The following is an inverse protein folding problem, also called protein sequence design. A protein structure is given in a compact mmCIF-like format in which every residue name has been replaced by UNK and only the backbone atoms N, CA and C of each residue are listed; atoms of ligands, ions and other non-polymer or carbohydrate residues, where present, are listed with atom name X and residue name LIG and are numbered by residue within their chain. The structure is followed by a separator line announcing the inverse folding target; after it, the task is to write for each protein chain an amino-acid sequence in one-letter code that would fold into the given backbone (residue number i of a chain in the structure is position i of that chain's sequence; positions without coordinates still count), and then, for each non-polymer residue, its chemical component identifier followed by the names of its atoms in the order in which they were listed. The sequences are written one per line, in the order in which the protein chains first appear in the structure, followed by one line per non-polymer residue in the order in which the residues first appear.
data_IF_100695260249
#
_entry.id   IF_100695260249
#
_cell.length_a   1.000
_cell.length_b   1.000
_cell.length_c   1.000
_cell.angle_alpha   90.00
_cell.angle_beta   90.00
_cell.angle_gamma   90.00
#
_symmetry.space_group_name_H-M   'P 1'
#
loop_
_entity.id
_entity.type
_entity.pdbx_description
1 polymer ?
#
# COMPACT_ATOMS: atom_id res chain seq x y z
N UNK A 1 -40.06 -17.23 36.31
CA UNK A 1 -40.50 -16.87 35.35
C UNK A 1 -39.06 -15.96 35.03
N UNK A 2 -39.00 -15.77 33.66
CA UNK A 2 -37.99 -15.78 32.89
C UNK A 2 -37.47 -14.20 32.62
N UNK A 3 -36.13 -14.08 33.24
CA UNK A 3 -35.24 -12.86 32.82
C UNK A 3 -35.07 -12.05 31.36
N UNK A 4 -35.78 -11.72 30.97
CA UNK A 4 -35.59 -11.38 29.69
C UNK A 4 -34.17 -10.03 29.34
N UNK A 5 -33.08 -10.46 29.04
CA UNK A 5 -31.90 -9.88 28.97
C UNK A 5 -32.31 -9.10 27.84
N UNK A 6 -32.65 -7.46 27.88
CA UNK A 6 -32.48 -6.52 26.81
C UNK A 6 -31.30 -6.55 26.39
N UNK A 7 -30.65 -7.55 25.10
CA UNK A 7 -29.54 -7.09 24.86
C UNK A 7 -29.17 -5.67 23.92
N UNK A 8 -28.80 -4.36 24.11
CA UNK A 8 -28.71 -3.38 23.40
C UNK A 8 -27.81 -3.84 22.11
N UNK A 9 -29.17 -4.19 20.99
CA UNK A 9 -28.69 -3.77 19.90
C UNK A 9 -27.73 -2.37 19.16
N UNK A 10 -26.77 -2.64 19.50
CA UNK A 10 -25.77 -1.65 18.64
C UNK A 10 -25.65 -1.91 17.25
N UNK A 11 -26.67 -0.88 16.81
CA UNK A 11 -27.36 -0.83 15.51
C UNK A 11 -25.67 0.24 15.02
N UNK A 12 -24.59 -0.20 14.76
CA UNK A 12 -23.66 0.58 13.94
C UNK A 12 -24.30 1.08 12.92
N UNK A 13 -24.96 2.13 12.85
CA UNK A 13 -25.32 2.96 12.19
C UNK A 13 -24.11 3.55 11.32
N UNK A 14 -23.24 2.84 10.46
CA UNK A 14 -22.45 3.25 10.12
C UNK A 14 -22.70 4.92 9.22
N UNK A 15 -22.97 6.07 9.56
CA UNK A 15 -23.14 7.16 8.76
C UNK A 15 -22.21 6.93 7.36
N UNK A 16 -22.58 6.57 6.27
CA UNK A 16 -21.74 6.79 5.16
C UNK A 16 -21.82 8.30 5.04
N UNK A 17 -21.23 9.07 5.77
CA UNK A 17 -20.66 10.62 5.33
C UNK A 17 -19.19 10.85 4.90
N UNK A 18 -18.90 10.98 3.81
CA UNK A 18 -17.42 10.95 3.32
C UNK A 18 -16.27 9.54 3.53
N UNK A 19 -16.96 8.09 2.91
CA UNK A 19 -15.79 7.47 2.52
C UNK A 19 -15.38 8.60 0.87
N UNK A 20 -14.08 9.04 0.69
CA UNK A 20 -13.88 9.97 -0.51
C UNK A 20 -13.84 8.89 -1.72
N UNK A 21 -14.55 10.54 -2.61
CA UNK A 21 -14.51 9.49 -4.03
C UNK A 21 -13.30 8.96 -4.90
N UNK A 22 -13.88 7.48 -5.06
CA UNK A 22 -13.72 6.61 -5.64
C UNK A 22 -11.96 7.04 -6.08
N UNK A 23 -10.97 6.51 -5.67
CA UNK A 23 -9.63 6.41 -5.60
C UNK A 23 -9.45 5.35 -7.03
N UNK A 24 -8.76 5.90 -8.09
CA UNK A 24 -8.66 5.10 -9.28
C UNK A 24 -7.51 4.38 -9.27
N UNK A 25 -6.56 4.50 -8.40
CA UNK A 25 -5.46 4.01 -8.67
C UNK A 25 -5.29 2.37 -8.63
N UNK A 26 -6.48 1.49 -8.28
CA UNK A 26 -6.34 0.32 -8.85
C UNK A 26 -6.54 0.05 -10.55
N UNK A 27 -7.38 0.38 -10.88
CA UNK A 27 -7.28 1.03 -12.67
C UNK A 27 -6.18 1.14 -13.40
N UNK A 28 -5.64 2.43 -12.31
CA UNK A 28 -4.41 3.16 -12.86
C UNK A 28 -3.12 1.96 -12.94
N UNK A 29 -2.61 0.98 -11.78
CA UNK A 29 -2.56 0.21 -11.35
C UNK A 29 -2.22 -1.17 -12.49
N UNK A 30 -3.85 -1.51 -12.75
CA UNK A 30 -4.34 -2.46 -14.21
C UNK A 30 -3.79 -1.73 -15.32
N UNK A 31 -4.09 -0.69 -15.75
CA UNK A 31 -3.19 -0.24 -16.58
C UNK A 31 -1.91 -0.20 -17.05
N UNK A 32 -1.21 -0.07 -15.75
CA UNK A 32 0.26 -0.61 -15.60
C UNK A 32 0.78 -1.75 -16.91
N UNK A 33 0.05 -2.27 -15.26
CA UNK A 33 -0.20 -4.22 -15.62
C UNK A 33 -0.17 -4.49 -17.26
N UNK A 34 -1.26 -4.34 -17.39
CA UNK A 34 -1.43 -4.46 -19.26
C UNK A 34 -0.72 -3.76 -20.13
N UNK A 35 -0.04 -2.41 -19.80
CA UNK A 35 0.68 -1.67 -20.61
C UNK A 35 1.86 -2.59 -20.64
N UNK A 36 2.53 -3.03 -19.73
CA UNK A 36 4.00 -3.92 -19.21
C UNK A 36 3.57 -5.46 -19.95
N UNK A 37 2.61 -5.52 -19.66
CA UNK A 37 2.02 -7.68 -20.51
C UNK A 37 1.99 -7.16 -21.83
N UNK A 38 1.78 -5.93 -22.52
CA UNK A 38 1.14 -5.53 -24.12
C UNK A 38 2.37 -5.61 -24.69
N UNK A 39 4.31 -5.62 -23.95
CA UNK A 39 5.18 -5.46 -24.41
C UNK A 39 5.91 -3.93 -24.72
N UNK A 40 4.82 -3.40 -23.69
CA UNK A 40 5.38 -1.92 -22.99
C UNK A 40 6.72 -1.62 -22.49
N UNK A 41 7.40 -0.45 -22.83
CA UNK A 41 8.49 0.06 -22.77
C UNK A 41 8.91 0.63 -20.91
N UNK A 42 9.45 -0.77 -20.39
CA UNK A 42 9.86 -0.20 -18.76
C UNK A 42 10.12 1.43 -18.57
N UNK A 43 11.05 1.84 -19.45
CA UNK A 43 11.87 3.49 -19.93
C UNK A 43 10.78 4.27 -20.41
N UNK A 44 9.10 3.87 -21.25
CA UNK A 44 8.87 4.93 -21.22
C UNK A 44 8.36 6.06 -20.64
N UNK A 45 8.32 7.34 -21.38
CA UNK A 45 7.65 7.96 -20.63
C UNK A 45 5.88 8.31 -20.13
N UNK A 46 5.45 7.34 -20.98
CA UNK A 46 4.20 6.64 -20.80
C UNK A 46 4.28 5.88 -19.63
N UNK A 47 5.14 4.90 -18.77
CA UNK A 47 4.79 3.92 -17.90
C UNK A 47 5.07 5.21 -16.33
N UNK A 48 6.30 6.10 -16.81
CA UNK A 48 6.56 7.58 -15.55
C UNK A 48 5.28 7.94 -15.50
N UNK A 49 4.25 8.61 -16.50
CA UNK A 49 3.46 9.19 -16.30
C UNK A 49 2.15 8.02 -15.48
N UNK A 50 1.99 7.34 -15.84
CA UNK A 50 0.85 6.40 -15.03
C UNK A 50 1.77 5.94 -13.70
N UNK A 51 2.69 5.43 -13.30
CA UNK A 51 3.35 5.97 -11.90
C UNK A 51 2.80 6.57 -11.18
N UNK A 52 3.52 8.16 -11.71
CA UNK A 52 3.12 9.11 -11.04
C UNK A 52 1.60 9.52 -10.77
N UNK A 53 0.83 9.51 -11.54
CA UNK A 53 -0.65 9.59 -11.49
C UNK A 53 -1.02 8.52 -10.52
N UNK A 54 -0.90 7.07 -10.36
CA UNK A 54 -0.55 6.04 -9.35
C UNK A 54 -0.32 6.64 -8.13
N UNK A 55 0.78 7.18 -7.93
CA UNK A 55 1.74 7.29 -6.56
C UNK A 55 0.55 8.46 -6.04
N UNK A 56 -0.06 9.51 -6.51
CA UNK A 56 -1.04 10.73 -5.95
C UNK A 56 -1.84 9.87 -5.47
N UNK A 57 -2.94 9.24 -6.59
CA UNK A 57 -3.68 8.51 -5.85
C UNK A 57 -4.04 7.34 -4.97
N UNK A 58 -2.63 6.75 -4.53
CA UNK A 58 -2.03 6.04 -3.49
C UNK A 58 -1.96 6.58 -2.40
N UNK A 59 -1.37 8.13 -2.09
CA UNK A 59 -1.23 9.06 -1.54
C UNK A 59 -2.44 9.45 -1.23
N UNK A 60 -3.15 9.60 -1.77
CA UNK A 60 -4.28 10.67 -1.32
C UNK A 60 -5.16 9.43 -0.49
N UNK A 61 -4.91 8.24 -0.86
CA UNK A 61 -5.74 7.14 0.00
C UNK A 61 -5.21 7.19 1.15
N UNK A 62 -3.90 6.67 1.45
CA UNK A 62 -2.91 6.25 2.64
C UNK A 62 -3.66 7.59 3.62
N UNK A 63 -3.44 9.44 3.00
CA UNK A 63 -3.41 10.05 3.57
C UNK A 63 -4.80 9.85 4.35
N UNK A 64 -6.42 9.48 3.75
CA UNK A 64 -7.48 9.38 4.50
C UNK A 64 -7.75 8.11 5.39
N UNK A 65 -6.70 7.27 5.40
CA UNK A 65 -6.75 6.44 6.78
C UNK A 65 -6.06 6.44 7.44
N UNK A 66 -5.60 7.95 8.14
CA UNK A 66 -5.05 8.26 9.11
C UNK A 66 -5.91 8.54 10.10
N UNK A 67 -6.70 9.24 9.69
CA UNK A 67 -8.16 9.15 10.83
C UNK A 67 -9.05 8.37 10.79
N UNK A 68 -8.78 6.90 10.02
CA UNK A 68 -9.69 6.00 10.15
C UNK A 68 -8.69 5.15 11.46
N UNK A 69 -7.28 4.76 11.59
CA UNK A 69 -6.80 4.60 12.85
C UNK A 69 -6.97 5.21 13.96
N UNK A 70 -7.34 6.18 13.93
CA UNK A 70 -7.62 7.06 15.13
C UNK A 70 -9.14 6.40 15.33
N UNK A 71 -9.78 6.20 14.52
CA UNK A 71 -11.19 5.48 14.48
C UNK A 71 -11.21 4.30 14.89
N UNK A 72 -10.13 3.34 14.47
CA UNK A 72 -9.77 2.45 14.78
C UNK A 72 -9.42 1.90 16.55
N UNK A 73 -9.56 2.51 17.33
CA UNK A 73 -9.30 2.45 18.87
C UNK A 73 -10.33 1.41 19.49
N UNK A 74 -11.73 1.66 19.25
CA UNK A 74 -12.20 0.65 19.99
C UNK A 74 -12.11 -0.73 19.31
N UNK A 75 -11.47 -0.85 18.61
CA UNK A 75 -11.43 -2.60 17.94
C UNK A 75 -10.18 -3.64 18.70
N UNK A 76 -10.39 -4.92 18.53
CA UNK A 76 -9.62 -5.56 19.17
C UNK A 76 -8.01 -5.64 19.16
N UNK A 77 -7.29 -5.76 20.26
CA UNK A 77 -6.10 -5.44 19.99
C UNK A 77 -5.09 -5.91 18.43
N UNK A 78 -5.20 -7.00 18.02
CA UNK A 78 -4.86 -7.76 17.12
C UNK A 78 -4.78 -6.75 16.20
N UNK A 79 -6.60 -6.62 15.25
CA UNK A 79 -6.57 -5.78 14.63
C UNK A 79 -5.92 -4.56 14.71
N UNK A 80 -6.23 -3.96 15.29
CA UNK A 80 -5.26 -2.37 15.73
C UNK A 80 -3.55 -2.65 14.88
N UNK A 81 -3.37 -3.64 15.84
CA UNK A 81 -1.77 -3.89 15.43
C UNK A 81 -2.22 -4.23 13.91
N UNK A 82 -2.28 -5.47 13.32
CA UNK A 82 -2.40 -5.19 11.88
C UNK A 82 -2.78 -3.97 10.91
N UNK A 83 -3.56 -3.50 11.43
CA UNK A 83 -3.98 -2.25 10.55
C UNK A 83 -2.79 -1.09 10.63
N UNK A 84 -2.13 -0.92 11.67
CA UNK A 84 -0.81 -0.23 12.01
C UNK A 84 -0.19 -0.55 11.51
N UNK A 85 0.36 -1.55 11.10
CA UNK A 85 1.37 -2.38 10.46
C UNK A 85 0.77 -2.07 8.92
N UNK A 86 0.53 -2.33 8.07
CA UNK A 86 -0.19 -2.24 6.78
C UNK A 86 0.00 -1.04 6.83
N UNK A 87 -0.68 0.09 7.33
CA UNK A 87 -0.52 1.76 7.39
C UNK A 87 1.01 2.22 7.33
N UNK A 88 1.82 1.80 8.33
CA UNK A 88 2.91 2.29 8.41
C UNK A 88 3.94 1.12 7.13
N UNK A 89 3.61 0.03 6.60
CA UNK A 89 3.96 0.02 5.39
C UNK A 89 3.54 0.44 4.28
N UNK A 90 2.46 0.65 4.20
CA UNK A 90 2.15 0.95 2.79
C UNK A 90 2.53 2.87 2.89
N UNK A 91 3.02 3.74 3.78
CA UNK A 91 3.48 5.05 4.03
C UNK A 91 4.65 4.54 3.59
N UNK A 92 5.21 4.00 4.26
CA UNK A 92 6.56 3.55 3.85
C UNK A 92 7.42 3.12 2.23
N UNK A 93 6.25 2.42 1.59
CA UNK A 93 6.55 2.36 0.61
C UNK A 93 6.43 3.28 -0.44
N UNK A 94 5.18 4.38 -0.28
CA UNK A 94 5.14 6.04 -0.54
C UNK A 94 6.38 6.69 -0.36
N UNK A 95 7.06 6.72 1.06
CA UNK A 95 8.57 7.46 0.97
C UNK A 95 9.29 7.06 0.08
N UNK A 96 9.98 5.44 -0.05
CA UNK A 96 10.69 5.08 -0.68
C UNK A 96 10.45 5.29 -2.70
N UNK A 97 8.91 5.27 -2.71
CA UNK A 97 8.67 5.97 -3.97
C UNK A 97 9.07 7.29 -4.41
N UNK A 98 8.89 8.48 -3.45
CA UNK A 98 9.31 9.34 -3.77
C UNK A 98 10.86 9.72 -3.85
N UNK A 99 11.46 8.60 -2.79
CA UNK A 99 12.87 8.73 -2.89
C UNK A 99 13.61 7.91 -4.06
N UNK A 100 12.51 7.08 -4.78
CA UNK A 100 12.97 6.27 -6.14
C UNK A 100 13.58 7.61 -6.86
N UNK A 101 12.71 8.31 -7.00
CA UNK A 101 13.19 9.76 -7.60
C UNK A 101 14.70 10.06 -7.88
N UNK A 102 15.14 10.29 -6.71
CA UNK A 102 16.31 10.72 -6.76
C UNK A 102 17.70 10.05 -6.81
N UNK A 103 17.36 8.41 -6.52
CA UNK A 103 18.48 7.66 -7.22
C UNK A 103 18.87 7.98 -8.42
N UNK A 104 20.19 7.48 -8.67
CA UNK A 104 21.32 7.70 -9.45
C UNK A 104 20.75 6.40 -10.06
N UNK A 105 20.09 5.53 -11.19
CA UNK A 105 19.65 4.84 -11.78
C UNK A 105 19.36 4.53 -13.33
N UNK A 106 19.25 3.67 -14.43
CA UNK A 106 18.65 3.96 -15.29
C UNK A 106 16.66 4.03 -14.78
N UNK A 107 16.42 4.58 -16.26
CA UNK A 107 14.96 4.37 -16.15
C UNK A 107 14.18 3.12 -15.98
N UNK A 108 14.41 2.32 -16.81
CA UNK A 108 14.03 1.12 -16.66
C UNK A 108 14.01 0.56 -15.23
N UNK A 109 15.16 0.88 -14.39
CA UNK A 109 14.81 0.26 -13.00
C UNK A 109 14.22 0.49 -11.94
N UNK A 110 14.28 2.01 -12.17
CA UNK A 110 13.42 2.78 -11.26
C UNK A 110 12.15 2.77 -11.57
N UNK A 111 11.73 2.80 -12.80
CA UNK A 111 10.32 2.38 -13.27
C UNK A 111 10.08 1.00 -12.58
N UNK A 112 11.09 -0.02 -12.70
CA UNK A 112 10.38 -1.50 -12.44
C UNK A 112 9.95 -1.00 -11.02
N UNK A 113 11.20 -0.85 -9.79
CA UNK A 113 10.95 -0.19 -8.51
C UNK A 113 9.46 0.09 -8.24
N UNK A 114 9.23 1.03 -8.93
CA UNK A 114 8.34 2.24 -8.89
C UNK A 114 7.06 1.32 -8.57
N UNK A 115 6.67 0.59 -9.48
CA UNK A 115 5.42 -0.75 -10.21
C UNK A 115 5.43 -1.34 -8.52
N UNK A 116 6.85 -1.76 -8.53
CA UNK A 116 6.99 -2.83 -7.23
C UNK A 116 6.01 -1.98 -5.64
N UNK A 117 6.87 -0.63 -5.14
CA UNK A 117 6.54 -0.17 -4.23
C UNK A 117 5.13 0.21 -4.66
N UNK A 118 4.16 0.41 -5.74
CA UNK A 118 2.61 0.84 -5.98
C UNK A 118 2.11 -0.77 -5.98
N UNK A 119 2.34 -1.74 -6.00
CA UNK A 119 1.41 -2.78 -5.91
C UNK A 119 1.59 -3.28 -4.61
N UNK A 120 2.81 -2.95 -3.85
CA UNK A 120 2.97 -3.14 -1.88
C UNK A 120 1.74 -2.23 -1.54
N UNK A 121 1.88 -1.03 -1.96
CA UNK A 121 0.62 0.03 -1.51
C UNK A 121 -0.60 -0.61 -1.62
N UNK A 122 -1.12 -1.09 -2.91
CA UNK A 122 -2.76 -1.55 -3.23
C UNK A 122 -2.66 -2.57 -2.51
N UNK A 123 -1.70 -3.65 -2.35
CA UNK A 123 -2.47 -4.93 -1.46
C UNK A 123 -2.58 -4.31 0.10
N UNK A 124 -1.26 -3.22 0.59
CA UNK A 124 -2.08 -2.86 1.76
C UNK A 124 -3.27 -2.20 1.90
N UNK A 125 -3.23 -1.24 1.45
CA UNK A 125 -4.61 -0.19 0.83
C UNK A 125 -5.66 -1.18 1.23
N UNK A 126 -6.22 -2.73 -0.50
CA UNK A 126 -6.99 -3.01 0.13
C UNK A 126 -7.19 -3.48 1.21
N UNK A 127 -6.70 -4.10 2.26
CA UNK A 127 -7.37 -4.24 3.63
C UNK A 127 -7.75 -2.87 4.73
N UNK A 128 -7.25 -1.91 4.61
CA UNK A 128 -7.36 -0.88 4.89
C UNK A 128 -8.36 0.18 4.52
N UNK A 129 -8.59 -0.04 3.77
CA UNK A 129 -10.21 0.47 2.67
C UNK A 129 -11.19 -0.11 3.32
N UNK A 130 -11.25 -1.49 3.61
CA UNK A 130 -11.91 -2.46 4.06
C UNK A 130 -11.71 -3.12 5.37
N UNK A 131 -11.90 -2.48 6.34
CA UNK A 131 -11.40 -2.90 7.71
C UNK A 131 -12.22 -4.36 8.37
N UNK A 132 -13.74 -3.99 7.67
CA UNK A 132 -14.40 -5.15 7.82
C UNK A 132 -13.78 -6.54 7.39
N UNK A 133 -13.31 -6.44 5.84
CA UNK A 133 -12.34 -7.53 5.29
C UNK A 133 -11.42 -8.10 6.24
N UNK A 134 -10.77 -6.72 6.59
CA UNK A 134 -9.71 -7.76 7.58
C UNK A 134 -10.38 -7.98 8.92
N UNK A 135 -10.88 -7.65 9.63
CA UNK A 135 -11.42 -8.62 10.94
C UNK A 135 -11.69 -9.96 10.55
N UNK A 136 -12.56 -10.19 9.41
CA UNK A 136 -13.19 -11.50 8.48
C UNK A 136 -11.66 -12.31 8.31
N UNK A 137 -10.76 -11.97 7.55
CA UNK A 137 -9.89 -12.43 6.61
C UNK A 137 -8.33 -12.06 7.64
N UNK A 138 -8.68 -12.17 9.36
CA UNK A 138 -7.07 -11.59 9.96
C UNK A 138 -5.93 -12.33 9.59
N UNK A 139 -5.74 -13.46 9.46
CA UNK A 139 -4.91 -14.43 9.07
C UNK A 139 -4.28 -13.86 7.92
N UNK A 140 -5.33 -13.58 6.89
CA UNK A 140 -4.31 -13.05 5.72
C UNK A 140 -4.25 -12.07 5.34
N UNK A 141 -4.74 -10.76 5.86
CA UNK A 141 -4.26 -9.52 6.42
C UNK A 141 -2.78 -9.50 7.55
N UNK A 142 -2.70 -10.64 8.01
CA UNK A 142 -1.47 -10.72 9.60
C UNK A 142 -0.19 -11.39 8.07
N UNK A 143 -0.65 -12.21 7.30
CA UNK A 143 0.38 -12.96 5.99
C UNK A 143 0.92 -11.41 5.30
N UNK A 144 0.06 -10.96 4.79
CA UNK A 144 -0.09 -9.58 4.26
C UNK A 144 1.08 -8.43 4.57
N UNK A 145 0.28 -8.28 5.80
CA UNK A 145 1.53 -7.69 6.60
C UNK A 145 3.14 -7.76 6.80
N UNK A 146 3.47 -9.39 6.91
CA UNK A 146 4.65 -9.95 6.84
C UNK A 146 5.28 -9.80 5.89
N UNK A 147 4.28 -10.61 4.82
CA UNK A 147 5.16 -10.37 3.26
C UNK A 147 5.59 -8.84 2.81
N UNK A 148 4.69 -7.97 2.62
CA UNK A 148 4.95 -6.63 2.75
C UNK A 148 6.20 -5.53 3.60
N UNK A 149 5.69 -6.10 4.57
CA UNK A 149 6.91 -5.71 5.65
C UNK A 149 8.53 -6.63 5.02
N UNK A 150 8.54 -7.66 4.71
CA UNK A 150 9.75 -8.02 4.09
C UNK A 150 10.37 -7.52 2.92
N UNK A 151 9.13 -7.01 1.88
CA UNK A 151 9.92 -6.86 0.51
C UNK A 151 10.20 -5.22 0.75
N UNK A 152 9.56 -4.41 1.65
CA UNK A 152 9.87 -3.09 2.19
C UNK A 152 11.56 -3.08 2.13
N UNK A 153 11.97 -4.34 3.16
CA UNK A 153 13.48 -4.13 3.69
C UNK A 153 13.89 -4.34 3.07
N UNK A 154 13.73 -5.59 1.77
CA UNK A 154 14.21 -6.10 0.68
C UNK A 154 14.71 -4.45 -0.10
N UNK A 155 13.68 -3.79 -0.16
CA UNK A 155 13.79 -2.46 -1.12
C UNK A 155 15.02 -1.47 -0.53
N UNK A 156 14.28 -1.11 0.83
CA UNK A 156 15.46 -0.33 1.38
C UNK A 156 17.49 -0.68 1.34
N UNK A 157 17.28 -1.98 1.42
CA UNK A 157 18.73 -2.65 0.64
C UNK A 157 18.94 -2.33 -0.39
N UNK A 158 18.32 -2.23 -1.24
CA UNK A 158 18.58 -1.80 -2.28
C UNK A 158 19.82 -0.90 -3.06
N UNK A 159 19.48 0.19 -2.54
CA UNK A 159 20.25 1.55 -2.68
C UNK A 159 21.86 1.08 -2.01
N UNK A 160 22.12 -0.06 -1.38
CA UNK A 160 23.22 -0.40 -0.53
C UNK A 160 23.65 -1.15 -1.20
N UNK A 161 22.91 -1.92 -1.73
CA UNK A 161 23.68 -3.12 -2.68
C UNK A 161 24.42 -3.10 -3.84
N UNK A 162 23.98 -2.20 -5.05
CA UNK A 162 24.17 -1.89 -6.27
C UNK A 162 25.01 -0.72 -6.13
N UNK A 163 25.42 -0.07 -4.91
CA UNK A 163 26.33 0.91 -5.28
C UNK A 163 28.06 0.23 -4.73
N UNK A 164 27.64 -0.74 -3.68
CA UNK A 164 29.26 -1.93 -3.64
C UNK A 164 29.15 -3.03 -5.24
N UNK A 165 28.60 -3.22 -6.14
CA UNK A 165 28.51 -3.44 -7.57
C UNK A 165 28.95 -2.29 -8.30
N UNK A 166 29.21 -1.27 -8.28
CA UNK A 166 29.52 -0.26 -9.46
C UNK A 166 31.56 0.20 -9.12
N UNK A 167 31.26 -0.21 -7.61
CA UNK A 167 32.81 -0.15 -7.06
C UNK A 167 33.75 -1.16 -7.52
N UNK A 168 33.13 -2.44 -7.90
CA UNK A 168 33.96 -3.69 -7.67
C UNK A 168 34.38 -4.00 -9.56
N UNK A 169 33.76 -3.22 -10.57
CA UNK A 169 33.70 -3.42 -11.44
C UNK A 169 34.47 -2.85 -12.53
N UNK A 170 35.10 -1.51 -11.55
CA UNK A 170 36.10 -0.96 -12.07
C UNK A 170 37.92 -0.88 -12.10
N UNK A 171 37.97 -2.70 -11.40
CA UNK A 171 39.72 -2.71 -11.53
C UNK A 171 39.52 -4.02 -12.31
#
# INVERSE_FOLDING_TARGET
MHSKAIVPTMECRAESRNLPKDTNYRATLSRITQYLQAGGQDDSVVLVQMISDAAAECSWSINSMSEVLKAAKPCPPKFRATFKTLYEAAKRALDLLEETKNIQAPLKEKSALSVELLLIMERALSFLENPFCMLTEQRLAEETARVIGSKITEQELWPTQRQIKCVTEAH
#
